data_IF_930078297713
#
_entry.id   IF_930078297713
#
_cell.length_a   1.000
_cell.length_b   1.000
_cell.length_c   1.000
_cell.angle_alpha   90.00
_cell.angle_beta   90.00
_cell.angle_gamma   90.00
#
_symmetry.space_group_name_H-M   'P 1'
#
loop_
_entity.id
_entity.type
_entity.pdbx_description
1 polymer ?
#
# COMPACT_ATOMS: atom_id res chain seq x y z
N UNK A 1 51.35 -22.65 -22.90
CA UNK A 1 50.87 -21.64 -22.75
C UNK A 1 49.57 -21.40 -21.70
N UNK A 2 50.04 -21.23 -20.36
CA UNK A 2 48.50 -21.62 -19.52
C UNK A 2 48.20 -20.15 -18.87
N UNK A 3 47.17 -20.02 -19.76
CA UNK A 3 46.73 -18.88 -19.06
C UNK A 3 45.59 -18.47 -17.95
N UNK A 4 46.47 -18.30 -16.56
CA UNK A 4 45.84 -18.95 -15.39
C UNK A 4 44.55 -18.25 -15.45
N UNK A 5 43.95 -19.23 -14.59
CA UNK A 5 42.35 -19.04 -14.52
C UNK A 5 42.71 -17.66 -13.22
N UNK A 6 42.47 -16.57 -13.29
CA UNK A 6 42.12 -15.97 -11.99
C UNK A 6 40.28 -15.86 -11.37
N UNK A 7 40.55 -16.77 -10.32
CA UNK A 7 39.20 -16.96 -10.12
C UNK A 7 39.90 -15.96 -8.85
N UNK A 8 39.29 -14.66 -8.85
CA UNK A 8 39.28 -13.83 -8.15
C UNK A 8 38.66 -14.30 -6.22
N UNK A 9 39.81 -14.93 -5.40
CA UNK A 9 39.40 -15.36 -4.39
C UNK A 9 38.87 -14.29 -3.48
N UNK A 10 37.68 -13.94 -3.71
CA UNK A 10 37.28 -12.60 -2.58
C UNK A 10 37.26 -12.79 -1.07
N UNK A 11 38.32 -12.37 -0.68
CA UNK A 11 38.66 -12.22 0.59
C UNK A 11 37.75 -12.33 1.80
N UNK A 12 37.39 -12.74 2.97
CA UNK A 12 36.39 -12.91 3.97
C UNK A 12 35.80 -11.56 4.41
N UNK A 13 36.86 -10.53 4.16
CA UNK A 13 36.04 -8.87 4.28
C UNK A 13 35.21 -8.55 3.41
N UNK A 14 35.92 -8.73 2.08
CA UNK A 14 34.94 -8.51 1.68
C UNK A 14 33.25 -9.37 1.11
N UNK A 15 33.58 -10.18 1.83
CA UNK A 15 31.79 -10.89 1.58
C UNK A 15 31.25 -10.89 3.00
N UNK A 16 31.89 -9.95 3.53
CA UNK A 16 31.26 -9.94 4.92
C UNK A 16 30.85 -8.48 4.83
N UNK A 17 32.05 -7.47 4.22
CA UNK A 17 31.37 -6.17 3.38
C UNK A 17 29.79 -5.91 2.69
N UNK A 18 29.85 -7.11 1.96
CA UNK A 18 28.69 -7.08 0.90
C UNK A 18 27.37 -7.79 1.63
N UNK A 19 27.71 -8.05 2.42
CA UNK A 19 26.44 -9.13 3.49
C UNK A 19 26.11 -7.75 4.12
N UNK A 20 26.63 -7.29 4.80
CA UNK A 20 26.68 -5.86 5.51
C UNK A 20 25.74 -4.77 4.81
N UNK A 21 26.31 -4.33 3.77
CA UNK A 21 25.66 -3.79 2.23
C UNK A 21 24.42 -4.31 2.05
N UNK A 22 23.71 -5.73 1.78
CA UNK A 22 22.26 -5.90 1.40
C UNK A 22 21.60 -6.07 3.01
N UNK A 23 22.52 -6.08 3.64
CA UNK A 23 21.64 -5.77 5.03
C UNK A 23 20.76 -4.44 5.26
N UNK A 24 22.33 -3.37 5.24
CA UNK A 24 21.48 -2.17 4.88
C UNK A 24 20.72 -1.71 4.05
N UNK A 25 20.44 -2.27 2.76
CA UNK A 25 19.32 -1.92 2.11
C UNK A 25 18.21 -2.46 2.13
N UNK A 26 18.16 -3.85 3.02
CA UNK A 26 17.01 -3.69 3.39
C UNK A 26 16.27 -3.17 4.43
N UNK A 27 17.44 -2.83 5.46
CA UNK A 27 16.82 -2.10 6.62
C UNK A 27 16.48 -0.84 6.10
N UNK A 28 17.08 -0.26 4.87
CA UNK A 28 16.37 0.91 4.59
C UNK A 28 14.84 1.20 3.77
N UNK A 29 14.77 -0.30 3.00
CA UNK A 29 13.37 -0.45 2.52
C UNK A 29 12.52 -0.48 3.47
N UNK A 30 12.70 -1.10 5.07
CA UNK A 30 11.97 -1.39 5.89
C UNK A 30 11.58 -0.20 6.53
N UNK A 31 12.49 0.89 6.73
CA UNK A 31 12.22 2.09 7.55
C UNK A 31 11.52 2.89 6.37
N UNK A 32 11.90 2.96 4.87
CA UNK A 32 10.81 3.71 3.97
C UNK A 32 9.47 3.13 3.72
N UNK A 33 9.58 2.23 4.36
CA UNK A 33 8.11 1.21 3.91
C UNK A 33 7.29 1.68 5.53
N UNK A 34 8.02 2.39 5.92
CA UNK A 34 7.04 2.74 7.45
C UNK A 34 6.66 3.82 7.96
N UNK A 35 8.28 4.90 7.00
CA UNK A 35 8.04 6.69 6.61
C UNK A 35 6.80 6.64 5.51
N UNK A 36 6.91 5.90 4.63
CA UNK A 36 5.76 5.87 3.52
C UNK A 36 4.22 5.94 4.33
N UNK A 37 4.19 4.66 4.81
CA UNK A 37 3.16 4.63 4.97
C UNK A 37 2.62 5.48 6.18
N UNK A 38 3.76 6.14 6.90
CA UNK A 38 3.00 7.06 8.29
C UNK A 38 2.65 8.67 7.28
N UNK A 39 3.37 8.63 6.37
CA UNK A 39 3.01 9.96 5.31
C UNK A 39 1.76 10.13 5.01
N UNK A 40 1.33 8.67 3.96
CA UNK A 40 0.02 8.42 3.62
C UNK A 40 -1.01 8.09 4.84
N UNK A 41 -0.87 8.00 6.01
CA UNK A 41 -1.90 7.84 7.04
C UNK A 41 -2.67 9.22 7.33
N UNK A 42 -1.62 10.14 7.18
CA UNK A 42 -2.03 11.39 7.88
C UNK A 42 -2.91 12.20 6.93
N UNK A 43 -3.15 11.59 5.65
CA UNK A 43 -4.05 12.04 4.49
C UNK A 43 -4.63 11.19 4.48
N UNK A 44 -4.66 9.84 5.15
CA UNK A 44 -5.82 9.18 5.44
C UNK A 44 -6.79 10.04 6.91
N UNK A 45 -6.23 10.34 7.45
CA UNK A 45 -6.91 10.61 8.74
C UNK A 45 -7.45 12.06 8.50
N UNK A 46 -6.77 12.95 7.48
CA UNK A 46 -7.62 13.92 6.89
C UNK A 46 -9.00 13.63 6.35
N UNK A 47 -9.00 12.88 5.56
CA UNK A 47 -9.86 12.63 4.01
C UNK A 47 -11.23 12.23 5.37
N UNK A 48 -10.98 11.56 6.11
CA UNK A 48 -12.04 10.69 7.61
C UNK A 48 -12.95 11.70 8.10
N UNK A 49 -11.98 13.33 8.29
CA UNK A 49 -11.97 13.96 9.58
C UNK A 49 -12.99 14.91 8.37
N UNK A 50 -12.30 15.34 7.23
CA UNK A 50 -13.21 15.78 6.07
C UNK A 50 -14.50 15.18 6.27
N UNK A 51 -14.24 13.74 5.98
CA UNK A 51 -15.95 13.34 5.67
C UNK A 51 -16.88 13.42 7.12
N UNK A 52 -16.44 12.94 7.97
CA UNK A 52 -17.30 13.21 9.32
C UNK A 52 -17.57 14.77 9.49
N UNK A 53 -16.79 16.08 9.56
CA UNK A 53 -17.44 17.37 9.40
C UNK A 53 -18.32 17.32 8.62
N UNK A 54 -18.33 16.99 7.47
CA UNK A 54 -19.31 17.36 6.39
C UNK A 54 -20.26 16.16 6.47
N UNK A 55 -20.85 15.57 7.31
CA UNK A 55 -21.29 14.63 7.71
C UNK A 55 -22.32 15.07 8.96
N UNK A 56 -21.56 15.91 10.01
CA UNK A 56 -22.27 16.21 11.08
C UNK A 56 -23.01 17.51 10.64
N UNK A 57 -22.27 18.53 9.73
CA UNK A 57 -22.91 19.58 9.36
C UNK A 57 -24.01 18.84 8.55
N UNK A 58 -24.38 18.05 7.63
CA UNK A 58 -25.35 17.32 6.58
C UNK A 58 -26.93 17.33 7.97
N UNK A 59 -26.67 16.98 8.95
CA UNK A 59 -27.19 16.25 10.04
C UNK A 59 -28.21 17.97 10.17
N UNK A 60 -26.97 18.77 10.42
CA UNK A 60 -27.85 20.32 11.25
C UNK A 60 -28.56 21.30 9.82
N UNK A 61 -28.57 20.66 8.65
CA UNK A 61 -29.00 21.74 7.57
C UNK A 61 -30.52 21.21 7.15
N UNK A 62 -30.90 22.32 7.28
CA UNK A 62 -32.60 21.99 7.29
C UNK A 62 -32.99 21.64 5.89
N UNK A 63 -34.23 20.44 5.88
CA UNK A 63 -33.94 19.56 4.67
C UNK A 63 -34.81 20.28 3.26
N UNK A 64 -34.24 21.23 2.62
CA UNK A 64 -33.44 21.77 1.16
C UNK A 64 -32.97 20.66 -0.04
N UNK A 65 -33.70 20.47 -0.88
CA UNK A 65 -32.84 19.67 -1.75
C UNK A 65 -31.85 20.13 -2.62
N UNK A 66 -31.66 21.39 -2.53
CA UNK A 66 -30.56 22.04 -3.34
C UNK A 66 -29.30 22.07 -2.39
N UNK A 67 -29.44 22.36 -1.01
CA UNK A 67 -28.09 22.60 0.00
C UNK A 67 -27.90 20.79 -0.07
N UNK A 68 -28.78 20.00 0.46
CA UNK A 68 -28.16 18.91 0.51
C UNK A 68 -27.93 17.67 -0.53
N UNK A 69 -28.03 18.56 -1.61
CA UNK A 69 -27.55 17.67 -3.11
C UNK A 69 -25.73 18.51 -3.00
N UNK A 70 -25.94 19.85 -2.49
CA UNK A 70 -24.34 20.86 -2.84
C UNK A 70 -23.45 19.75 -2.07
N UNK A 71 -23.87 19.10 -0.35
CA UNK A 71 -23.16 18.17 0.28
C UNK A 71 -22.71 16.77 -0.22
N UNK A 72 -23.82 16.63 -1.32
CA UNK A 72 -24.16 14.85 -1.59
C UNK A 72 -22.39 14.91 -2.44
N UNK A 73 -22.72 16.33 -3.45
CA UNK A 73 -21.82 16.54 -4.32
C UNK A 73 -20.25 16.53 -4.01
N UNK A 74 -20.16 17.89 -2.61
CA UNK A 74 -18.87 17.70 -2.18
C UNK A 74 -18.45 16.52 -1.94
N UNK A 75 -19.16 15.42 -1.32
CA UNK A 75 -18.90 13.59 -0.88
C UNK A 75 -18.25 13.04 -1.56
N UNK A 76 -19.10 13.16 -2.96
CA UNK A 76 -18.77 12.49 -4.17
C UNK A 76 -17.53 13.18 -4.43
N UNK A 77 -16.89 14.24 -4.16
CA UNK A 77 -15.73 14.78 -4.58
C UNK A 77 -14.49 14.61 -3.69
N UNK A 78 -14.76 14.57 -2.59
CA UNK A 78 -13.99 13.43 -1.43
C UNK A 78 -13.75 12.15 -1.37
N UNK A 79 -14.33 11.47 -1.45
CA UNK A 79 -14.71 9.96 -2.20
C UNK A 79 -13.55 9.71 -2.78
N UNK A 80 -13.67 10.75 -4.46
CA UNK A 80 -13.00 10.08 -5.36
C UNK A 80 -11.45 10.56 -4.87
N UNK A 81 -10.94 11.49 -4.41
CA UNK A 81 -9.74 12.07 -3.78
C UNK A 81 -9.27 10.87 -2.86
N UNK A 82 -10.21 10.24 -2.44
CA UNK A 82 -9.62 9.29 -1.24
C UNK A 82 -9.53 7.67 -1.61
N UNK A 83 -10.50 7.77 -2.74
CA UNK A 83 -10.24 6.37 -3.41
C UNK A 83 -8.66 6.46 -4.48
N UNK A 84 -8.34 7.98 -4.58
CA UNK A 84 -7.22 7.69 -5.45
C UNK A 84 -6.16 7.16 -4.28
N UNK A 85 -5.71 8.42 -3.70
CA UNK A 85 -5.26 8.08 -2.08
C UNK A 85 -5.16 6.46 -1.71
N UNK A 86 -5.75 5.71 -1.79
CA UNK A 86 -6.32 4.26 -0.83
C UNK A 86 -4.97 3.25 -2.49
N UNK A 87 -5.94 3.73 -3.69
CA UNK A 87 -5.29 3.16 -4.55
C UNK A 87 -3.69 3.13 -4.50
N UNK A 88 -2.97 4.45 -4.48
CA UNK A 88 -1.57 4.79 -4.18
C UNK A 88 -1.34 3.99 -3.16
N UNK A 89 -1.99 4.50 -2.14
CA UNK A 89 -0.93 3.41 -0.67
C UNK A 89 -1.10 2.16 -1.03
N UNK A 90 -2.35 1.36 -1.77
CA UNK A 90 -1.61 -0.09 -2.05
C UNK A 90 -0.71 -0.32 -2.90
N UNK A 91 -0.18 0.23 -4.20
CA UNK A 91 0.68 0.27 -5.09
C UNK A 91 1.88 0.39 -4.58
N UNK A 92 1.96 1.38 -3.82
CA UNK A 92 3.41 1.81 -2.45
C UNK A 92 3.87 0.95 -1.77
N UNK A 93 2.87 0.37 -0.98
CA UNK A 93 2.78 -0.77 -0.21
C UNK A 93 3.60 -2.31 -1.05
N UNK A 94 3.06 -2.48 -2.19
CA UNK A 94 3.18 -3.49 -2.70
C UNK A 94 4.68 -3.34 -3.23
N UNK A 95 4.78 -2.30 -4.32
CA UNK A 95 6.49 -2.13 -4.54
C UNK A 95 7.22 -1.90 -3.21
N UNK A 96 7.18 -1.57 -2.10
CA UNK A 96 8.06 -1.72 -0.81
C UNK A 96 8.45 -3.04 -0.44
N UNK A 97 7.08 -4.13 -0.82
CA UNK A 97 7.40 -5.49 -0.02
C UNK A 97 7.85 -6.26 -1.31
N UNK A 98 7.69 -5.55 -2.63
CA UNK A 98 8.70 -6.59 -3.69
C UNK A 98 9.80 -5.83 -3.51
N UNK A 99 10.86 -5.40 -3.27
CA UNK A 99 11.75 -4.69 -2.72
C UNK A 99 12.34 -5.50 -1.63
N UNK A 100 11.83 -5.24 -0.16
CA UNK A 100 12.24 -6.34 0.38
C UNK A 100 12.31 -7.74 0.59
N UNK A 101 11.52 -8.33 -0.26
CA UNK A 101 11.22 -9.92 -1.02
C UNK A 101 12.86 -9.96 -1.42
N UNK A 102 13.26 -8.67 -2.43
CA UNK A 102 14.10 -8.86 -3.55
C UNK A 102 15.64 -8.76 -2.47
N UNK A 103 15.45 -8.29 -1.40
CA UNK A 103 16.93 -8.36 -0.63
C UNK A 103 17.22 -9.42 0.35
N UNK A 104 15.75 -10.11 0.83
CA UNK A 104 15.82 -11.07 1.73
C UNK A 104 16.40 -12.39 1.08
N UNK A 105 15.96 -12.37 -0.60
CA UNK A 105 15.92 -13.45 -1.51
C UNK A 105 17.78 -13.21 -1.72
N UNK A 106 18.28 -12.17 -1.88
CA UNK A 106 19.85 -12.38 -2.58
C UNK A 106 20.32 -12.01 -1.14
N UNK A 107 20.59 -12.02 0.10
CA UNK A 107 20.91 -12.31 1.43
C UNK A 107 20.90 -13.69 1.81
N UNK A 108 19.85 -14.31 1.59
CA UNK A 108 19.87 -15.83 2.00
C UNK A 108 20.58 -16.46 1.25
N UNK A 109 20.59 -16.30 -0.58
CA UNK A 109 21.09 -16.85 -1.15
C UNK A 109 22.86 -16.93 -1.29
N UNK A 110 23.45 -15.61 -0.84
CA UNK A 110 24.92 -14.63 -0.55
C UNK A 110 25.01 -15.77 0.56
N UNK A 111 24.08 -15.66 1.75
CA UNK A 111 24.69 -16.59 2.74
C UNK A 111 24.72 -17.92 2.47
N UNK A 112 23.66 -18.90 2.35
CA UNK A 112 24.29 -19.92 1.36
C UNK A 112 25.10 -20.43 0.78
N UNK A 113 25.68 -19.30 -0.03
CA UNK A 113 26.89 -19.71 -0.85
C UNK A 113 27.95 -19.79 -0.06
N UNK A 114 27.99 -18.59 0.88
CA UNK A 114 29.26 -18.24 1.57
C UNK A 114 29.49 -18.74 3.28
N UNK A 115 28.97 -19.01 3.90
CA UNK A 115 28.61 -19.25 5.05
C UNK A 115 29.81 -19.94 5.55
N UNK A 116 30.35 -21.14 5.06
CA UNK A 116 31.43 -21.79 5.52
C UNK A 116 32.56 -20.47 5.38
N UNK A 117 32.63 -19.48 4.46
CA UNK A 117 33.87 -18.77 4.40
C UNK A 117 33.93 -17.56 5.42
N UNK A 118 32.32 -16.73 5.59
CA UNK A 118 32.29 -16.16 6.67
C UNK A 118 32.09 -16.73 7.79
N UNK A 119 32.40 -18.31 8.26
CA UNK A 119 31.83 -18.80 9.56
C UNK A 119 30.19 -18.46 10.20
N UNK A 120 29.81 -18.35 8.90
CA UNK A 120 28.27 -18.62 9.69
C UNK A 120 27.39 -19.67 9.88
N UNK A 121 26.79 -20.24 11.16
CA UNK A 121 26.50 -21.49 11.43
C UNK A 121 25.10 -21.38 10.66
N UNK A 122 24.81 -22.87 10.49
CA UNK A 122 23.86 -23.08 9.43
C UNK A 122 22.89 -22.35 10.08
N UNK A 123 21.96 -23.05 10.95
CA UNK A 123 21.08 -21.70 11.89
C UNK A 123 20.97 -20.58 11.76
N UNK A 124 21.71 -20.37 11.54
CA UNK A 124 21.91 -18.47 11.69
C UNK A 124 21.44 -18.00 9.86
N UNK A 125 21.06 -19.05 9.13
CA UNK A 125 21.12 -18.50 7.92
C UNK A 125 19.67 -18.05 7.35
N UNK A 126 19.49 -16.43 6.68
CA UNK A 126 18.19 -16.17 6.72
C UNK A 126 17.31 -17.25 5.49
N UNK A 127 16.20 -17.69 6.50
CA UNK A 127 15.36 -18.24 6.12
C UNK A 127 15.25 -19.73 6.82
N UNK A 128 16.15 -20.19 7.04
CA UNK A 128 16.67 -21.69 8.44
C UNK A 128 15.96 -21.23 9.25
N UNK A 129 16.37 -19.88 9.97
CA UNK A 129 15.75 -19.20 11.11
C UNK A 129 14.26 -19.78 11.06
N UNK A 130 14.25 -20.53 12.33
CA UNK A 130 12.96 -21.05 12.69
C UNK A 130 12.52 -20.73 14.16
N UNK A 131 11.16 -20.09 13.18
CA UNK A 131 10.12 -18.98 14.82
C UNK A 131 8.95 -20.64 15.26
N UNK A 132 9.83 -21.12 16.66
CA UNK A 132 9.03 -21.91 16.98
C UNK A 132 7.51 -21.64 16.50
N UNK A 133 6.91 -23.05 17.09
CA UNK A 133 5.57 -23.21 16.65
C UNK A 133 4.56 -22.90 17.94
N UNK A 134 4.83 -23.40 19.31
CA UNK A 134 4.19 -23.66 20.37
C UNK A 134 4.42 -21.73 21.25
N UNK A 135 5.72 -20.81 20.65
CA UNK A 135 5.53 -19.49 20.53
C UNK A 135 5.09 -18.64 20.10
N UNK A 136 4.19 -19.14 19.01
CA UNK A 136 3.33 -18.59 18.05
C UNK A 136 1.38 -18.61 18.31
N UNK A 137 1.30 -17.68 18.41
CA UNK A 137 -0.60 -17.77 18.49
C UNK A 137 -0.57 -16.45 17.57
N UNK A 138 -2.04 -16.67 16.79
CA UNK A 138 -2.33 -15.73 15.48
C UNK A 138 -3.67 -15.03 16.24
N UNK A 139 -4.22 -15.98 17.26
CA UNK A 139 -5.45 -14.94 18.41
C UNK A 139 -4.99 -14.11 18.15
N UNK A 140 -6.16 -13.02 18.19
CA UNK A 140 -6.34 -11.98 18.71
C UNK A 140 -6.05 -11.52 19.87
N UNK A 141 -6.42 -12.11 20.67
CA UNK A 141 -6.44 -12.29 22.25
C UNK A 141 -5.01 -12.51 22.82
N UNK A 142 -4.35 -13.08 21.96
CA UNK A 142 -3.03 -13.96 22.70
C UNK A 142 -2.27 -12.51 22.74
N UNK A 143 -1.05 -12.67 23.57
CA UNK A 143 0.40 -11.70 23.57
C UNK A 143 1.40 -12.26 23.42
N UNK A 144 0.99 -13.72 22.64
CA UNK A 144 1.83 -14.07 22.02
C UNK A 144 2.31 -13.33 20.62
N UNK A 145 3.24 -13.69 20.01
CA UNK A 145 3.32 -13.01 18.64
C UNK A 145 3.14 -14.63 17.51
N UNK A 146 2.66 -13.48 16.51
CA UNK A 146 2.12 -13.97 15.21
C UNK A 146 2.49 -13.96 13.90
N UNK A 147 2.14 -15.12 12.77
CA UNK A 147 2.87 -14.63 12.15
C UNK A 147 2.19 -14.20 11.00
N UNK A 148 2.12 -12.68 11.42
CA UNK A 148 1.83 -11.42 10.71
C UNK A 148 2.88 -11.04 10.05
N UNK A 149 2.57 -10.55 8.39
CA UNK A 149 3.82 -9.64 7.77
C UNK A 149 3.24 -8.43 8.14
N UNK A 150 4.07 -7.46 8.80
CA UNK A 150 4.02 -6.02 8.80
C UNK A 150 3.40 -5.51 6.89
N UNK A 151 4.44 -5.86 5.90
CA UNK A 151 3.69 -5.17 4.54
C UNK A 151 2.53 -5.80 4.40
N UNK A 152 2.40 -6.51 4.43
CA UNK A 152 0.93 -7.06 4.56
C UNK A 152 -0.37 -6.43 4.87
N UNK A 153 0.02 -6.26 6.28
CA UNK A 153 -0.96 -5.62 6.99
C UNK A 153 -1.10 -4.32 6.64
N UNK A 154 0.11 -3.75 5.66
CA UNK A 154 0.14 -2.09 5.73
C UNK A 154 -0.50 -2.12 4.31
N UNK A 155 -0.80 -3.34 3.25
CA UNK A 155 -1.16 -3.56 2.07
C UNK A 155 -2.74 -3.51 2.50
N UNK A 156 -3.03 -4.66 3.44
CA UNK A 156 -4.50 -4.30 3.77
C UNK A 156 -5.16 -2.76 4.26
N UNK A 157 -4.62 -2.49 5.14
CA UNK A 157 -5.64 -1.10 5.56
C UNK A 157 -5.89 -0.22 4.65
N UNK A 158 -4.79 0.10 3.49
CA UNK A 158 -5.46 0.54 2.06
C UNK A 158 -6.12 -0.27 1.43
N UNK A 159 -6.44 -1.29 1.67
CA UNK A 159 -7.46 -2.25 0.67
C UNK A 159 -8.61 -1.83 1.46
N UNK A 160 -8.75 -1.56 2.49
CA UNK A 160 -10.15 -1.46 3.75
C UNK A 160 -10.57 -0.16 3.68
N UNK A 161 -9.48 0.78 3.56
CA UNK A 161 -9.78 2.29 2.78
C UNK A 161 -10.68 2.52 2.13
N UNK A 162 -9.84 1.36 0.68
CA UNK A 162 -10.26 1.34 -0.74
C UNK A 162 -11.88 1.29 -0.54
N UNK A 163 -12.42 -0.06 -0.16
CA UNK A 163 -13.58 -0.08 0.15
C UNK A 163 -14.49 0.55 0.86
N UNK A 164 -14.14 0.57 2.08
CA UNK A 164 -14.92 1.75 2.99
C UNK A 164 -15.43 3.03 1.96
N UNK A 165 -14.31 3.74 1.25
CA UNK A 165 -14.98 5.07 0.07
C UNK A 165 -15.39 4.46 -0.96
N UNK A 166 -15.15 3.08 -1.54
CA UNK A 166 -16.36 2.93 -2.44
C UNK A 166 -17.82 2.85 -2.03
N UNK A 167 -18.06 2.37 -0.78
CA UNK A 167 -19.40 2.53 -0.39
C UNK A 167 -19.77 3.76 -0.05
N UNK A 168 -19.27 4.76 0.70
CA UNK A 168 -19.28 5.88 0.28
C UNK A 168 -19.54 6.50 -0.79
N UNK A 169 -19.12 6.53 -1.97
CA UNK A 169 -18.81 6.67 -3.15
C UNK A 169 -20.58 6.58 -3.56
N UNK A 170 -20.93 5.24 -3.60
CA UNK A 170 -22.36 4.62 -4.16
C UNK A 170 -23.89 5.24 -3.14
N UNK A 171 -23.06 5.20 -2.02
CA UNK A 171 -24.34 5.93 -1.21
C UNK A 171 -24.40 6.96 -1.40
N UNK A 172 -23.62 7.85 -1.84
CA UNK A 172 -23.96 9.40 -2.14
C UNK A 172 -24.28 9.63 -3.27
N UNK A 173 -23.72 8.50 -4.80
CA UNK A 173 -24.57 8.62 -6.02
C UNK A 173 -26.16 8.06 -5.84
N UNK A 174 -26.59 6.77 -5.26
CA UNK A 174 -27.54 6.92 -5.09
C UNK A 174 -28.85 7.35 -4.37
N UNK A 175 -28.23 8.13 -3.28
CA UNK A 175 -28.92 9.42 -2.80
C UNK A 175 -29.20 10.26 -3.54
N UNK A 176 -28.08 11.10 -4.49
CA UNK A 176 -28.25 12.07 -5.15
C UNK A 176 -29.47 12.18 -6.11
N UNK A 177 -29.19 10.81 -6.81
CA UNK A 177 -30.22 10.48 -8.22
C UNK A 177 -31.28 10.14 -7.43
N UNK A 178 -31.96 10.28 -6.22
CA UNK A 178 -33.45 9.54 -5.72
C UNK A 178 -33.57 11.29 -5.67
N UNK A 179 -33.01 12.41 -4.92
CA UNK A 179 -33.47 13.83 -5.01
C UNK A 179 -33.46 14.67 -6.24
N UNK A 180 -32.26 14.24 -6.88
CA UNK A 180 -32.39 15.19 -8.37
C UNK A 180 -33.56 15.93 -8.94
N UNK A 181 -34.58 15.23 -9.22
CA UNK A 181 -35.99 15.37 -9.06
C UNK A 181 -36.45 16.64 -8.90
N UNK A 182 -35.77 17.18 -7.50
CA UNK A 182 -36.33 17.70 -6.54
C UNK A 182 -35.50 18.56 -6.46
N UNK A 183 -34.47 19.52 -7.27
CA UNK A 183 -33.12 20.42 -8.30
C UNK A 183 -33.62 20.87 -8.68
N UNK A 184 -33.60 22.67 -8.73
CA UNK A 184 -33.05 23.50 -9.41
C UNK A 184 -32.61 22.89 -11.01
N UNK A 185 -31.54 22.27 -10.53
CA UNK A 185 -30.39 22.69 -11.67
C UNK A 185 -30.27 20.57 -11.90
N UNK A 186 -31.47 20.10 -11.91
CA UNK A 186 -31.35 18.57 -12.28
C UNK A 186 -30.60 18.08 -13.23
N UNK A 187 -30.36 18.82 -14.79
CA UNK A 187 -29.32 18.47 -15.67
C UNK A 187 -27.41 18.11 -14.90
N UNK A 188 -27.60 19.52 -14.38
CA UNK A 188 -25.92 19.91 -14.40
C UNK A 188 -25.56 18.58 -13.24
N UNK A 189 -26.82 18.79 -11.98
CA UNK A 189 -26.72 17.63 -11.11
C UNK A 189 -26.24 16.41 -11.39
N UNK A 190 -27.06 15.90 -12.45
CA UNK A 190 -27.39 14.46 -12.80
C UNK A 190 -25.75 14.22 -13.58
N UNK A 191 -25.56 15.47 -14.42
CA UNK A 191 -24.08 14.74 -15.42
C UNK A 191 -22.97 14.81 -14.34
N UNK A 192 -22.63 16.00 -13.15
CA UNK A 192 -21.89 15.63 -12.00
C UNK A 192 -21.66 14.29 -11.72
N UNK A 193 -23.37 13.72 -10.83
CA UNK A 193 -23.13 12.53 -10.40
C UNK A 193 -22.95 11.34 -10.81
N UNK A 194 -23.12 11.46 -12.68
CA UNK A 194 -22.22 10.33 -13.08
C UNK A 194 -21.04 10.53 -13.47
N UNK A 195 -20.62 11.68 -13.88
CA UNK A 195 -19.13 12.15 -14.36
C UNK A 195 -17.97 12.10 -13.16
N UNK A 196 -18.78 12.07 -11.82
CA UNK A 196 -17.82 11.92 -10.56
C UNK A 196 -17.08 10.81 -10.56
N UNK A 197 -17.57 9.64 -10.16
CA UNK A 197 -17.46 8.56 -10.23
C UNK A 197 -16.38 8.15 -11.34
N UNK A 198 -17.08 8.34 -12.26
CA UNK A 198 -17.13 7.34 -13.77
C UNK A 198 -14.91 8.17 -14.12
N UNK A 199 -14.74 9.39 -13.74
CA UNK A 199 -13.60 9.63 -14.18
C UNK A 199 -12.53 9.00 -13.36
N UNK A 200 -13.42 9.13 -11.78
CA UNK A 200 -12.79 8.76 -10.83
C UNK A 200 -11.85 6.93 -11.42
N UNK A 201 -12.97 6.38 -12.12
CA UNK A 201 -12.69 4.79 -12.53
C UNK A 201 -11.81 5.08 -13.48
N UNK A 202 -12.00 5.44 -14.08
CA UNK A 202 -11.12 5.96 -15.28
C UNK A 202 -9.58 5.91 -15.32
N UNK A 203 -9.19 7.01 -13.76
CA UNK A 203 -8.05 7.63 -13.25
C UNK A 203 -7.44 6.52 -12.79
N UNK A 204 -8.41 5.28 -11.39
CA UNK A 204 -7.98 4.18 -10.82
C UNK A 204 -7.28 3.19 -12.23
N UNK A 205 -8.40 2.58 -13.51
CA UNK A 205 -7.75 1.99 -14.38
C UNK A 205 -6.55 2.41 -15.06
N UNK A 206 -6.39 3.49 -14.97
CA UNK A 206 -4.86 4.06 -15.85
C UNK A 206 -4.01 3.75 -15.16
N UNK A 207 -4.41 4.33 -13.74
CA UNK A 207 -2.87 3.88 -12.25
C UNK A 207 -2.53 2.73 -12.66
N UNK A 208 -3.50 1.83 -12.50
CA UNK A 208 -3.33 0.20 -12.61
C UNK A 208 -2.65 -0.35 -13.72
N UNK A 209 -2.93 0.22 -15.09
CA UNK A 209 -2.92 -0.32 -16.36
C UNK A 209 -1.23 0.62 -16.57
N UNK A 210 -1.15 1.74 -16.11
CA UNK A 210 0.00 2.21 -16.51
C UNK A 210 1.48 1.70 -16.12
N UNK A 211 2.10 1.28 -17.62
CA UNK A 211 3.60 1.12 -16.92
C UNK A 211 4.40 2.08 -16.11
N UNK A 212 3.73 3.27 -16.25
CA UNK A 212 4.83 4.17 -15.76
C UNK A 212 5.06 4.46 -14.13
N UNK A 213 3.98 3.79 -13.55
CA UNK A 213 4.10 3.16 -12.60
C UNK A 213 4.84 1.86 -11.96
N UNK A 214 4.49 1.13 -12.62
CA UNK A 214 5.43 -0.41 -12.96
C UNK A 214 6.96 -0.23 -13.01
N UNK A 215 7.71 -0.93 -11.98
CA UNK A 215 9.43 -1.17 -11.51
C UNK A 215 9.51 -1.64 -13.35
N UNK A 216 10.35 -0.66 -14.28
CA UNK A 216 10.60 -1.78 -15.03
C UNK A 216 11.99 -2.73 -15.08
N UNK A 217 12.98 -2.89 -13.79
CA UNK A 217 13.68 -3.99 -13.40
C UNK A 217 12.56 -5.47 -12.85
N UNK A 218 11.92 -4.96 -12.21
CA UNK A 218 11.21 -6.35 -11.55
C UNK A 218 9.89 -6.95 -12.80
N UNK A 219 10.09 -6.11 -13.89
CA UNK A 219 8.80 -6.57 -14.88
C UNK A 219 10.00 -7.25 -16.07
N UNK A 220 11.18 -6.86 -15.63
CA UNK A 220 12.02 -7.87 -17.30
C UNK A 220 12.49 -8.91 -16.62
N UNK A 221 12.11 -9.22 -15.54
CA UNK A 221 13.02 -11.14 -14.82
C UNK A 221 11.78 -12.10 -14.63
N UNK A 222 10.38 -11.40 -14.88
CA UNK A 222 9.41 -12.87 -15.45
C UNK A 222 9.70 -12.76 -16.77
#
# INVERSE_FOLDING_TARGET
>A
MSSKKNKNKYQKEDLINTLNKLYRCRDLEISNLWQRSIFLSVFLILCFTAYGYLMLDLVKVNYNANILNKYNITCLLLSSVSIIFSVIWILMAKASKAWYEVYESAISKFEYQHFKKINLPYENIMGEMMFQKDQRNDSIFSTKGGAFSPSKINIAIGQISLIIWIIVMISHSVYNITIIHLTENHIINTVLTIAIPLITIIIVLYINLSKYVKSGFLIHNE
#
